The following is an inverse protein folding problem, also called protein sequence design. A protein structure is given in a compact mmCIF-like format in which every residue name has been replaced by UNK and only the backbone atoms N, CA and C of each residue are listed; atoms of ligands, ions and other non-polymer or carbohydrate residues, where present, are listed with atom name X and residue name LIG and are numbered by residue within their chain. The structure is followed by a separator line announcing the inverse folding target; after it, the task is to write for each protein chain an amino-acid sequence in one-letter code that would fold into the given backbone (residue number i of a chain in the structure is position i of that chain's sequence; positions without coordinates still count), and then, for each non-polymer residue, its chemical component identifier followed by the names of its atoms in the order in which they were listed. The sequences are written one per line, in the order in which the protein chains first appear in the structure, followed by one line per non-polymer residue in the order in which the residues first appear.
data_IF_453652922236
#
_entry.id   IF_453652922236
#
_cell.length_a   1.000
_cell.length_b   1.000
_cell.length_c   1.000
_cell.angle_alpha   90.00
_cell.angle_beta   90.00
_cell.angle_gamma   90.00
#
_symmetry.space_group_name_H-M   'P 1'
#
loop_
_entity.id
_entity.type
_entity.pdbx_description
1 polymer ?
#
# COMPACT_ATOMS: atom_id res chain seq x y z
N UNK A 1 8.89 9.05 23.40
CA UNK A 1 8.19 9.41 22.70
C UNK A 1 7.94 7.85 21.48
N UNK A 2 9.25 7.28 21.39
CA UNK A 2 9.57 5.79 20.69
C UNK A 2 8.78 4.87 20.62
N UNK A 3 7.68 4.61 21.97
CA UNK A 3 7.28 3.34 22.56
C UNK A 3 6.07 3.09 22.38
N UNK A 4 5.55 4.73 22.42
CA UNK A 4 3.78 4.63 21.69
C UNK A 4 3.74 3.67 20.41
N UNK A 5 4.45 3.98 19.32
CA UNK A 5 4.32 3.15 18.47
C UNK A 5 4.52 1.20 18.50
N UNK A 6 5.09 0.95 19.82
CA UNK A 6 5.08 -1.01 19.60
C UNK A 6 3.69 -1.09 20.29
N UNK A 7 3.11 -0.24 21.04
CA UNK A 7 1.95 -0.85 21.73
C UNK A 7 0.96 -1.19 20.50
N UNK A 8 0.61 -0.91 19.45
CA UNK A 8 -0.77 -1.67 18.70
C UNK A 8 0.71 -3.01 18.08
N UNK A 9 2.12 -2.64 17.91
CA UNK A 9 2.57 -4.24 17.49
C UNK A 9 2.87 -5.21 18.13
N UNK A 10 2.78 -4.99 20.00
CA UNK A 10 2.59 -5.71 20.92
C UNK A 10 1.27 -6.61 20.73
N UNK A 11 0.45 -5.51 20.66
CA UNK A 11 -0.82 -6.25 20.49
C UNK A 11 -1.01 -6.77 19.54
N UNK A 12 -0.72 -6.92 17.92
CA UNK A 12 -0.91 -7.55 16.82
C UNK A 12 0.18 -8.63 17.36
N UNK A 13 0.99 -8.90 17.98
CA UNK A 13 2.17 -10.03 18.50
C UNK A 13 1.22 -10.86 19.64
N UNK A 14 1.10 -9.98 20.28
CA UNK A 14 0.03 -11.10 20.65
C UNK A 14 -1.54 -12.01 20.42
N UNK A 15 -2.03 -11.10 19.38
CA UNK A 15 -3.30 -11.42 18.85
C UNK A 15 -2.67 -12.67 17.78
N UNK A 16 -1.37 -12.24 17.42
CA UNK A 16 -1.43 -13.41 16.32
C UNK A 16 -1.10 -15.24 16.96
N UNK A 17 -0.89 -15.04 18.16
CA UNK A 17 -0.71 -16.76 18.31
C UNK A 17 -2.29 -17.43 19.04
N UNK A 18 -3.38 -16.55 18.84
CA UNK A 18 -4.50 -17.39 18.55
C UNK A 18 -5.50 -17.21 17.64
N UNK A 19 -4.86 -16.74 16.43
CA UNK A 19 -5.11 -16.71 15.13
C UNK A 19 -4.96 -18.14 14.84
N UNK A 20 -5.41 -18.80 13.60
CA UNK A 20 -5.50 -20.16 13.10
C UNK A 20 -4.33 -20.05 11.49
N UNK A 21 -3.69 -20.75 11.29
CA UNK A 21 -3.02 -20.38 10.43
C UNK A 21 -3.53 -20.48 9.08
N UNK A 22 -3.62 -19.76 8.39
CA UNK A 22 -3.98 -19.63 6.98
C UNK A 22 -4.44 -20.92 6.00
N UNK A 23 -5.57 -21.24 5.51
CA UNK A 23 -6.04 -22.43 5.37
C UNK A 23 -5.06 -23.19 3.72
N UNK A 24 -4.66 -22.30 3.20
CA UNK A 24 -3.82 -22.52 1.86
C UNK A 24 -2.12 -23.05 2.29
N UNK A 25 -1.91 -22.02 3.63
CA UNK A 25 -0.52 -23.03 4.20
C UNK A 25 -0.93 -24.03 4.82
N UNK A 26 -1.65 -24.70 5.35
CA UNK A 26 -2.01 -26.13 6.41
C UNK A 26 -2.00 -27.20 5.14
N UNK A 27 -3.04 -26.43 3.71
CA UNK A 27 -3.09 -27.25 3.04
C UNK A 27 -1.50 -27.87 2.30
N UNK A 28 -0.80 -26.81 2.13
CA UNK A 28 0.18 -26.45 1.75
C UNK A 28 1.73 -27.55 2.40
N UNK A 29 1.21 -28.33 3.42
CA UNK A 29 1.92 -28.48 4.40
C UNK A 29 1.52 -29.96 4.50
N UNK A 30 0.33 -30.42 3.95
CA UNK A 30 -0.21 -31.67 3.81
C UNK A 30 -1.18 -32.40 4.80
N UNK A 31 -1.32 -30.97 5.94
CA UNK A 31 -2.41 -30.48 7.19
C UNK A 31 -3.80 -30.72 6.83
N UNK A 32 -4.60 -31.54 6.14
CA UNK A 32 -5.43 -31.67 5.65
C UNK A 32 -6.97 -31.14 6.49
N UNK A 33 -7.22 -31.56 7.32
CA UNK A 33 -7.65 -31.74 8.62
C UNK A 33 -8.20 -30.58 9.30
N UNK A 34 -6.63 -29.70 9.75
CA UNK A 34 -7.04 -28.25 10.17
C UNK A 34 -7.30 -27.76 8.83
N UNK A 35 -6.58 -27.45 7.79
CA UNK A 35 -7.12 -26.69 6.43
C UNK A 35 -8.54 -26.73 6.78
N UNK A 36 -9.47 -27.45 6.78
CA UNK A 36 -10.66 -28.08 6.59
C UNK A 36 -11.43 -27.10 7.90
N UNK A 37 -10.91 -27.50 8.95
CA UNK A 37 -11.16 -26.53 10.58
C UNK A 37 -11.20 -24.84 10.31
N UNK A 38 -9.69 -24.31 9.76
CA UNK A 38 -9.74 -23.17 9.84
C UNK A 38 -10.58 -22.20 8.61
N UNK A 39 -11.02 -22.98 7.26
CA UNK A 39 -11.39 -22.62 6.30
C UNK A 39 -13.40 -22.73 6.63
N UNK A 40 -13.36 -23.28 7.62
CA UNK A 40 -14.82 -23.69 8.24
C UNK A 40 -14.54 -22.54 9.08
N UNK A 41 -14.09 -22.19 10.19
CA UNK A 41 -13.98 -20.98 11.13
C UNK A 41 -14.58 -19.95 9.81
N UNK A 42 -13.24 -18.96 8.71
CA UNK A 42 -13.92 -18.41 8.53
C UNK A 42 -14.73 -18.16 7.07
N UNK A 43 -15.56 -19.19 7.00
CA UNK A 43 -16.76 -19.24 5.89
C UNK A 43 -17.89 -19.35 6.89
N UNK A 44 -17.59 -19.31 8.53
CA UNK A 44 -19.09 -19.66 9.36
C UNK A 44 -19.47 -20.79 9.23
N UNK A 45 -19.64 -21.55 8.80
CA UNK A 45 -20.22 -22.93 8.28
C UNK A 45 -20.01 -23.99 9.29
N UNK A 46 -19.98 -25.49 8.89
CA UNK A 46 -19.60 -26.61 9.71
C UNK A 46 -18.40 -27.54 8.85
N UNK A 47 -17.47 -27.87 9.28
CA UNK A 47 -16.61 -28.87 8.26
C UNK A 47 -17.00 -29.84 7.49
N UNK A 48 -18.22 -30.25 7.21
CA UNK A 48 -19.05 -31.13 6.60
C UNK A 48 -19.63 -30.51 5.62
N UNK A 49 -19.49 -29.31 5.49
CA UNK A 49 -20.27 -28.57 4.18
C UNK A 49 -19.78 -28.92 2.98
N UNK A 50 -21.06 -29.31 2.11
CA UNK A 50 -20.07 -29.84 0.69
C UNK A 50 -19.12 -28.50 -0.42
N UNK A 51 -19.79 -27.34 -0.08
CA UNK A 51 -19.02 -26.11 -0.56
C UNK A 51 -17.55 -25.87 0.14
N UNK A 52 -17.17 -26.38 1.26
CA UNK A 52 -15.98 -26.28 2.14
C UNK A 52 -15.23 -27.41 1.22
N UNK A 53 -15.85 -28.54 1.09
CA UNK A 53 -14.95 -29.19 0.10
C UNK A 53 -14.82 -29.25 -0.89
N UNK A 54 -15.34 -28.52 -1.58
CA UNK A 54 -14.95 -28.21 -3.33
C UNK A 54 -14.23 -26.84 -3.01
N UNK A 55 -13.81 -25.87 -2.14
CA UNK A 55 -13.09 -24.75 -1.95
C UNK A 55 -11.29 -25.77 -1.26
N UNK A 56 -11.74 -26.40 -0.77
CA UNK A 56 -10.73 -26.93 -0.25
C UNK A 56 -9.92 -27.93 -1.61
N UNK A 57 -10.48 -28.26 -2.29
CA UNK A 57 -10.56 -28.94 -3.47
C UNK A 57 -9.23 -28.36 -4.68
N UNK A 58 -10.46 -27.31 -4.61
CA UNK A 58 -9.67 -25.86 -5.47
C UNK A 58 -8.19 -25.52 -4.97
N UNK A 59 -8.26 -25.59 -3.55
CA UNK A 59 -7.00 -25.24 -3.17
C UNK A 59 -5.62 -26.24 -3.07
N UNK A 60 -6.24 -27.16 -3.17
CA UNK A 60 -5.05 -28.27 -3.45
C UNK A 60 -4.76 -28.52 -4.85
N UNK A 61 -5.59 -28.33 -5.83
CA UNK A 61 -5.09 -27.74 -7.24
C UNK A 61 -4.67 -26.98 -7.49
N UNK A 62 -4.83 -25.70 -7.31
CA UNK A 62 -3.65 -24.80 -7.56
C UNK A 62 -2.20 -24.72 -6.81
N UNK A 63 -2.38 -25.70 -5.43
CA UNK A 63 -1.15 -25.59 -4.68
C UNK A 63 -0.64 -26.82 -5.70
N UNK A 64 -0.92 -28.16 -5.93
CA UNK A 64 -0.32 -29.16 -7.01
C UNK A 64 0.37 -28.47 -8.47
N UNK A 65 -0.36 -27.50 -8.55
CA UNK A 65 -0.31 -26.67 -9.81
C UNK A 65 0.95 -25.80 -10.14
N UNK A 66 0.78 -25.40 -8.47
CA UNK A 66 2.25 -24.41 -7.89
C UNK A 66 3.30 -25.32 -7.78
N UNK A 67 3.34 -26.51 -7.12
CA UNK A 67 4.56 -27.34 -7.15
C UNK A 67 4.62 -27.71 -8.20
N UNK A 68 4.07 -28.59 -8.96
CA UNK A 68 4.47 -29.06 -10.20
C UNK A 68 4.95 -27.83 -11.13
N UNK A 69 4.78 -26.33 -11.51
CA UNK A 69 5.50 -25.20 -12.15
C UNK A 69 6.73 -25.01 -11.54
N UNK A 70 7.06 -25.20 -10.17
CA UNK A 70 7.88 -24.04 -9.59
C UNK A 70 8.78 -25.61 -8.53
N UNK A 71 8.94 -26.76 -8.91
CA UNK A 71 8.96 -27.56 -8.43
C UNK A 71 10.59 -28.04 -8.79
N UNK A 72 11.94 -27.47 -8.00
CA UNK A 72 13.30 -27.76 -8.34
C UNK A 72 13.50 -26.73 -9.58
N UNK A 73 12.82 -25.45 -8.97
CA UNK A 73 13.40 -24.27 -10.28
C UNK A 73 14.06 -23.41 -9.25
N UNK A 74 15.34 -23.71 -9.10
CA UNK A 74 16.09 -22.38 -8.24
C UNK A 74 15.98 -20.94 -8.98
N UNK A 75 15.72 -20.16 -7.97
CA UNK A 75 15.63 -18.64 -8.29
C UNK A 75 16.27 -17.90 -9.17
N UNK A 76 17.91 -18.42 -9.88
CA UNK A 76 18.93 -18.03 -10.58
C UNK A 76 17.98 -17.68 -12.01
N UNK A 77 17.21 -19.18 -12.33
CA UNK A 77 16.93 -19.27 -13.15
C UNK A 77 15.20 -18.58 -13.41
N UNK A 78 14.49 -18.04 -12.76
CA UNK A 78 13.35 -17.20 -12.45
C UNK A 78 14.18 -16.10 -12.69
N UNK A 79 14.98 -15.82 -12.36
CA UNK A 79 15.82 -14.37 -12.72
C UNK A 79 16.13 -14.27 -14.29
N UNK A 80 16.89 -15.27 -14.95
CA UNK A 80 17.07 -15.18 -15.71
C UNK A 80 15.57 -15.20 -16.99
N UNK A 81 14.83 -16.16 -16.47
CA UNK A 81 13.52 -16.02 -17.51
C UNK A 81 12.70 -14.24 -17.03
N UNK A 82 12.72 -13.53 -16.33
CA UNK A 82 12.93 -12.12 -16.00
C UNK A 82 13.40 -11.38 -16.76
N UNK A 83 14.63 -11.62 -17.04
CA UNK A 83 15.93 -10.86 -18.33
C UNK A 83 15.21 -11.03 -19.67
N UNK A 84 15.53 -12.74 -19.93
CA UNK A 84 15.62 -13.03 -21.43
C UNK A 84 13.63 -12.86 -21.90
N UNK A 85 12.73 -13.49 -20.83
CA UNK A 85 11.31 -13.25 -21.39
C UNK A 85 11.26 -11.56 -21.48
N UNK A 86 10.83 -10.99 -22.83
CA UNK A 86 10.28 -9.84 -23.11
C UNK A 86 9.17 -9.57 -21.67
N UNK A 87 8.39 -10.12 -22.18
CA UNK A 87 6.95 -10.16 -21.30
C UNK A 87 7.37 -10.26 -20.02
N UNK A 88 8.11 -10.84 -19.19
CA UNK A 88 8.23 -10.83 -17.92
C UNK A 88 8.95 -9.91 -17.68
N UNK A 89 10.01 -9.13 -18.62
CA UNK A 89 10.60 -8.65 -18.37
C UNK A 89 10.04 -6.87 -18.08
N UNK A 90 8.70 -6.61 -19.40
CA UNK A 90 7.98 -5.29 -18.95
C UNK A 90 7.38 -5.40 -18.03
N UNK A 91 6.52 -6.42 -17.36
CA UNK A 91 5.90 -6.66 -16.08
C UNK A 91 6.80 -6.01 -15.29
N UNK A 92 8.04 -6.52 -14.85
CA UNK A 92 8.99 -6.82 -13.95
C UNK A 92 9.62 -5.18 -13.75
N UNK A 93 9.76 -4.51 -14.80
CA UNK A 93 10.13 -2.42 -15.06
C UNK A 93 9.09 -2.12 -14.66
N UNK A 94 7.79 -2.73 -15.17
CA UNK A 94 6.81 -1.97 -14.40
C UNK A 94 6.52 -1.82 -13.20
N UNK A 95 6.34 -2.63 -12.86
CA UNK A 95 5.93 -2.83 -11.22
C UNK A 95 7.37 -2.00 -10.37
N UNK A 96 8.63 -2.02 -10.71
CA UNK A 96 9.87 -1.67 -10.01
C UNK A 96 9.93 -0.52 -10.32
N UNK A 97 9.42 0.66 -11.40
CA UNK A 97 9.34 1.86 -12.00
C UNK A 97 7.83 2.52 -11.04
N UNK A 98 7.05 1.43 -10.89
CA UNK A 98 5.68 1.96 -9.89
C UNK A 98 6.16 2.49 -8.23
N UNK A 99 7.56 1.34 -7.66
CA UNK A 99 7.70 1.46 -6.49
C UNK A 99 8.72 2.42 -6.38
N UNK A 100 9.69 2.93 -7.44
CA UNK A 100 10.55 3.79 -7.53
C UNK A 100 9.93 5.45 -7.56
N UNK A 101 8.56 5.41 -8.25
CA UNK A 101 8.00 6.58 -8.07
C UNK A 101 7.25 6.90 -6.67
N UNK A 102 6.60 5.82 -6.38
CA UNK A 102 6.12 5.99 -5.01
C UNK A 102 7.15 6.55 -4.22
N UNK A 103 7.94 5.60 -3.83
CA UNK A 103 9.59 5.80 -2.41
C UNK A 103 10.08 7.37 -3.04
N UNK A 104 10.08 7.42 -4.25
CA UNK A 104 10.59 8.87 -4.94
C UNK A 104 10.02 10.05 -4.96
N UNK A 105 8.95 10.42 -5.09
CA UNK A 105 7.77 11.20 -5.02
C UNK A 105 7.77 12.03 -3.76
N UNK A 106 8.34 11.00 -2.61
CA UNK A 106 8.67 11.81 -1.01
C UNK A 106 7.38 11.68 0.14
N UNK A 107 6.74 10.78 -0.24
CA UNK A 107 5.44 10.95 0.45
C UNK A 107 5.84 10.22 1.86
N UNK A 108 7.15 9.30 2.44
CA UNK A 108 7.20 9.24 3.23
C UNK A 108 8.18 10.72 4.06
N UNK A 109 9.07 11.30 3.48
CA UNK A 109 9.67 12.63 3.33
C UNK A 109 8.86 13.84 4.09
N UNK A 110 7.81 13.72 3.00
CA UNK A 110 6.66 14.99 3.66
C UNK A 110 6.32 14.55 4.99
N UNK A 111 5.39 13.28 5.35
CA UNK A 111 5.00 12.79 6.45
C UNK A 111 5.81 12.91 7.81
N UNK A 112 7.04 13.08 7.34
CA UNK A 112 8.34 12.78 8.73
C UNK A 112 8.56 14.56 8.70
N UNK A 113 8.48 15.21 7.91
CA UNK A 113 8.80 16.46 8.19
C UNK A 113 7.66 17.72 8.00
N UNK A 114 6.25 17.17 8.09
CA UNK A 114 5.31 17.54 7.76
C UNK A 114 4.94 18.77 9.03
N UNK A 115 5.24 19.06 10.56
CA UNK A 115 5.31 19.91 11.48
C UNK A 115 5.95 21.09 10.88
N UNK A 116 7.14 20.68 10.39
CA UNK A 116 8.47 21.60 9.87
C UNK A 116 8.19 22.08 8.93
N UNK A 117 7.68 21.70 7.62
CA UNK A 117 6.68 22.22 6.51
C UNK A 117 5.79 22.89 6.67
N UNK A 118 4.91 22.69 7.86
CA UNK A 118 3.86 23.65 8.32
C UNK A 118 4.44 24.75 8.67
N UNK A 119 5.96 24.64 9.58
CA UNK A 119 5.99 26.27 10.15
C UNK A 119 6.76 27.16 9.04
N UNK A 120 7.56 26.27 7.98
CA UNK A 120 7.68 26.89 6.62
C UNK A 120 6.54 27.76 5.68
N UNK A 121 5.82 26.92 5.90
CA UNK A 121 4.10 27.61 5.48
C UNK A 121 3.90 28.44 6.17
N UNK A 122 4.41 29.07 7.30
CA UNK A 122 3.58 30.24 7.84
C UNK A 122 2.93 30.11 9.07
N UNK A 123 3.25 28.61 9.56
CA UNK A 123 1.93 28.57 10.81
C UNK A 123 2.68 28.53 12.02
N UNK A 124 2.94 29.92 12.41
CA UNK A 124 3.49 30.44 14.20
C UNK A 124 2.73 29.35 15.11
N UNK A 125 3.62 29.00 16.04
CA UNK A 125 4.09 27.89 17.75
C UNK A 125 3.56 26.52 17.09
N UNK A 126 4.29 25.98 17.86
CA UNK A 126 4.50 24.54 18.12
C UNK A 126 3.25 23.66 18.03
N UNK A 127 2.36 24.25 19.26
CA UNK A 127 1.22 23.40 19.22
C UNK A 127 0.09 23.31 18.05
N UNK A 128 0.02 24.46 17.32
CA UNK A 128 -0.61 24.56 15.94
C UNK A 128 -0.29 24.14 15.02
N UNK A 129 1.11 23.87 14.90
CA UNK A 129 1.98 22.72 13.71
C UNK A 129 1.82 21.52 14.19
N UNK A 130 1.43 21.28 15.35
CA UNK A 130 1.76 19.64 15.80
C UNK A 130 -0.12 19.20 15.75
N UNK A 131 -0.58 20.36 16.00
CA UNK A 131 -2.46 19.90 15.91
C UNK A 131 -2.56 19.64 14.04
N UNK A 132 -2.23 20.52 13.34
CA UNK A 132 -2.39 20.62 11.94
C UNK A 132 -1.78 19.15 11.51
N UNK A 133 -0.43 18.89 11.74
CA UNK A 133 -0.07 17.34 11.37
C UNK A 133 -1.02 16.62 11.79
N UNK A 134 -1.85 16.64 12.59
CA UNK A 134 -2.89 15.91 13.56
C UNK A 134 -3.97 15.68 12.44
N UNK A 135 -4.26 17.01 11.89
CA UNK A 135 -5.59 16.91 10.73
C UNK A 135 -5.03 16.11 9.50
N UNK A 136 -3.41 16.39 9.11
CA UNK A 136 -3.14 16.47 8.16
C UNK A 136 -2.91 14.35 7.96
N UNK A 137 -2.67 13.96 8.99
CA UNK A 137 -2.88 12.53 9.50
C UNK A 137 -4.32 11.98 9.39
N UNK A 138 -5.27 12.52 9.61
CA UNK A 138 -6.79 12.11 9.54
C UNK A 138 -7.00 12.82 8.53
N UNK A 139 -7.12 13.49 7.99
CA UNK A 139 -7.35 13.58 6.04
C UNK A 139 -6.75 12.39 5.37
N UNK A 140 -5.54 12.08 4.96
CA UNK A 140 -4.62 11.05 4.77
C UNK A 140 -5.73 10.02 5.29
N UNK A 141 -5.79 9.55 6.34
CA UNK A 141 -6.78 8.07 6.60
C UNK A 141 -7.74 8.02 6.14
N UNK A 142 -8.54 9.08 5.97
CA UNK A 142 -9.91 9.18 5.68
C UNK A 142 -9.88 8.85 4.21
N UNK A 143 -9.31 9.92 3.40
CA UNK A 143 -8.87 9.52 1.66
C UNK A 143 -8.97 7.92 1.55
N UNK A 144 -7.55 7.75 2.12
CA UNK A 144 -6.92 6.70 1.80
C UNK A 144 -8.13 5.49 2.06
N UNK A 145 -8.52 5.44 3.16
CA UNK A 145 -10.29 4.42 3.53
C UNK A 145 -10.90 4.07 2.40
N UNK A 146 -11.38 5.70 1.60
CA UNK A 146 -12.25 5.46 1.07
C UNK A 146 -12.07 5.24 -0.74
N UNK A 147 -10.81 5.36 -0.64
CA UNK A 147 -9.70 4.99 -2.09
C UNK A 147 -9.63 3.16 -2.39
N UNK A 148 -9.44 2.98 -1.12
CA UNK A 148 -8.90 0.97 -0.57
C UNK A 148 -10.37 0.62 -0.68
N UNK A 149 -11.47 1.20 -0.11
CA UNK A 149 -12.68 0.21 0.33
C UNK A 149 -13.63 0.18 -1.08
N UNK A 150 -13.31 0.91 -2.23
CA UNK A 150 -14.27 0.73 -3.48
C UNK A 150 -13.39 1.98 -4.46
N UNK A 151 -13.49 2.92 -4.68
CA UNK A 151 -12.58 3.51 -5.28
C UNK A 151 -11.64 3.35 -6.26
N UNK A 152 -10.66 2.59 -5.57
CA UNK A 152 -9.60 2.00 -6.61
C UNK A 152 -10.13 0.69 -7.82
N UNK A 153 -11.76 0.23 -7.59
CA UNK A 153 -12.33 -0.59 -8.01
C UNK A 153 -12.98 -0.37 -9.45
N UNK A 154 -13.25 1.11 -9.23
CA UNK A 154 -14.37 1.49 -9.99
C UNK A 154 -13.78 2.16 -11.01
N UNK A 155 -12.86 3.16 -10.61
CA UNK A 155 -11.94 4.50 -11.08
C UNK A 155 -10.74 3.96 -12.24
N UNK A 156 -10.22 2.15 -11.57
CA UNK A 156 -8.98 1.54 -12.44
C UNK A 156 -8.15 2.13 -12.11
N UNK A 157 -6.90 0.88 -11.78
CA UNK A 157 -5.80 1.26 -11.38
C UNK A 157 -4.64 2.36 -11.96
N UNK A 158 -4.85 2.44 -13.06
CA UNK A 158 -4.31 3.23 -14.27
C UNK A 158 -4.32 4.58 -13.72
N UNK A 159 -6.41 5.10 -13.51
CA UNK A 159 -6.44 6.12 -13.43
C UNK A 159 -6.19 7.13 -12.40
N UNK A 160 -6.38 6.20 -11.30
CA UNK A 160 -5.68 6.68 -9.79
C UNK A 160 -4.44 6.64 -9.85
N UNK A 161 -3.74 5.98 -10.34
CA UNK A 161 -1.99 6.16 -10.51
C UNK A 161 -1.97 7.59 -10.77
N UNK A 162 -1.89 7.97 -12.08
CA UNK A 162 -1.79 8.72 -13.09
C UNK A 162 -2.35 10.46 -12.47
N UNK A 163 -3.55 10.56 -11.86
CA UNK A 163 -4.81 11.21 -10.99
C UNK A 163 -3.52 11.78 -9.75
N UNK A 164 -3.29 10.43 -9.09
CA UNK A 164 -2.63 10.61 -8.07
C UNK A 164 -0.89 11.35 -8.08
N UNK A 165 -0.55 11.16 -8.85
CA UNK A 165 0.87 12.09 -9.56
C UNK A 165 0.70 12.87 -10.01
N UNK A 166 0.14 13.14 -10.86
CA UNK A 166 -0.45 14.73 -11.26
C UNK A 166 -0.80 15.93 -10.29
N UNK A 167 -1.80 15.28 -9.37
CA UNK A 167 -2.19 15.84 -7.86
C UNK A 167 -0.63 16.76 -7.25
N UNK A 168 -0.01 15.64 -7.21
CA UNK A 168 1.74 15.59 -6.69
C UNK A 168 2.42 16.49 -7.07
N UNK A 169 2.41 16.43 -8.84
CA UNK A 169 3.52 17.12 -8.89
C UNK A 169 2.45 18.77 -9.34
N UNK A 170 1.59 18.96 -9.38
CA UNK A 170 1.05 20.67 -8.87
C UNK A 170 1.22 21.05 -7.73
N UNK A 171 0.99 20.62 -7.34
CA UNK A 171 1.28 20.90 -5.19
C UNK A 171 2.54 20.81 -5.13
N UNK A 172 3.87 19.92 -5.56
CA UNK A 172 4.96 20.24 -5.61
C UNK A 172 5.60 21.58 -6.00
N UNK A 173 4.91 21.73 -7.70
CA UNK A 173 5.52 22.85 -8.48
C UNK A 173 5.07 23.96 -7.33
N UNK A 174 4.02 24.24 -6.61
CA UNK A 174 3.41 25.48 -5.84
C UNK A 174 4.10 25.36 -4.73
N UNK A 175 4.61 24.32 -3.87
CA UNK A 175 5.51 24.38 -2.45
C UNK A 175 6.57 25.02 -2.84
N UNK A 176 7.46 24.70 -4.42
CA UNK A 176 8.59 24.82 -4.56
C UNK A 176 8.71 26.65 -5.03
N UNK A 177 7.72 27.05 -5.66
CA UNK A 177 7.65 28.58 -5.67
C UNK A 177 7.17 29.46 -4.56
N UNK A 178 6.30 29.06 -3.94
CA UNK A 178 6.45 29.30 -2.66
C UNK A 178 7.34 29.57 -1.78
N UNK A 179 8.46 28.36 -1.57
CA UNK A 179 9.48 28.60 -0.78
C UNK A 179 10.45 29.68 -1.39
N UNK A 180 10.52 29.61 -2.86
CA UNK A 180 11.49 30.54 -3.15
C UNK A 180 10.90 32.48 -3.62
N UNK A 181 9.69 32.48 -4.07
CA UNK A 181 9.21 34.10 -3.99
C UNK A 181 9.02 34.20 -2.71
N UNK A 182 8.22 33.78 -1.67
CA UNK A 182 7.16 33.77 -0.73
C UNK A 182 7.43 33.68 0.36
N UNK A 183 8.51 33.09 1.04
CA UNK A 183 8.87 32.82 2.65
C UNK A 183 8.96 33.43 3.25
N UNK A 184 10.03 35.07 2.72
CA UNK A 184 10.06 36.40 3.62
C UNK A 184 9.30 37.64 3.41
N UNK A 185 8.16 37.06 1.97
CA UNK A 185 7.35 37.84 1.82
C UNK A 185 6.35 38.62 2.86
N UNK A 186 6.20 37.85 3.68
CA UNK A 186 4.94 38.25 5.00
C UNK A 186 3.44 37.68 4.14
N UNK A 187 2.78 37.44 3.02
CA UNK A 187 2.29 37.33 2.13
C UNK A 187 1.13 35.87 2.65
N UNK A 188 0.30 36.02 3.20
CA UNK A 188 -0.54 35.45 4.06
C UNK A 188 -1.20 35.14 3.54
N UNK A 189 -1.87 35.17 2.30
CA UNK A 189 -2.66 34.58 1.14
C UNK A 189 -1.86 33.15 0.38
N UNK A 190 -0.73 33.70 0.54
CA UNK A 190 0.19 32.38 -0.48
C UNK A 190 0.93 31.56 0.76
N UNK A 191 0.71 31.81 2.02
CA UNK A 191 1.19 30.93 3.11
C UNK A 191 -0.01 30.13 3.35
N UNK A 192 -1.36 30.03 3.29
CA UNK A 192 -3.06 29.50 3.64
C UNK A 192 -2.83 28.78 2.51
N UNK A 193 -2.48 28.95 0.98
CA UNK A 193 -2.22 27.94 -0.19
C UNK A 193 -1.27 27.21 0.30
N UNK A 194 -0.12 27.55 0.08
CA UNK A 194 0.92 26.42 0.59
C UNK A 194 0.58 25.15 1.82
N UNK A 195 -0.48 25.72 2.59
CA UNK A 195 -0.98 25.11 4.02
C UNK A 195 -1.58 24.30 3.30
N UNK A 196 -2.79 24.41 2.12
CA UNK A 196 -3.57 23.43 1.60
C UNK A 196 -3.25 22.84 0.39
N UNK A 197 -1.86 23.19 -0.06
CA UNK A 197 -1.51 22.74 -1.31
C UNK A 197 -1.03 21.11 -0.67
N UNK A 198 -0.35 21.22 0.70
CA UNK A 198 0.33 20.16 1.24
C UNK A 198 -1.45 19.10 1.50
N UNK A 199 -2.30 19.70 2.28
CA UNK A 199 -3.86 18.50 2.14
C UNK A 199 -4.19 18.12 0.84
N UNK A 200 -3.98 18.65 -0.06
CA UNK A 200 -4.08 18.03 -1.46
C UNK A 200 -2.69 17.15 -1.62
N UNK A 201 -1.58 17.54 -1.37
CA UNK A 201 -0.71 16.38 -1.81
C UNK A 201 -0.89 15.15 -0.86
N UNK A 202 -1.26 15.16 0.31
CA UNK A 202 -1.48 13.79 1.00
C UNK A 202 -2.88 13.05 0.54
N UNK A 203 -4.29 13.63 -0.02
CA UNK A 203 -5.43 13.14 -1.35
C UNK A 203 -4.49 12.47 -2.73
N UNK A 204 -4.01 13.25 -2.87
CA UNK A 204 -2.57 12.96 -4.09
C UNK A 204 -2.19 11.40 -4.12
N UNK A 205 -1.55 11.13 -2.95
CA UNK A 205 -0.94 10.47 -2.30
C UNK A 205 -1.66 9.30 -2.09
N UNK A 206 -2.55 9.34 -1.24
CA UNK A 206 -4.07 8.21 -1.16
C UNK A 206 -4.29 7.53 -1.78
N UNK A 207 -4.57 8.12 -2.99
CA UNK A 207 -5.62 7.84 -4.69
C UNK A 207 -4.50 7.00 -5.01
N UNK A 208 -3.78 7.50 -5.63
CA UNK A 208 -2.32 6.76 -6.51
C UNK A 208 -1.49 5.92 -5.49
N UNK A 209 -0.32 6.69 -5.15
CA UNK A 209 0.85 5.93 -4.85
C UNK A 209 1.01 5.53 -3.63
N UNK A 210 -0.50 5.16 -2.77
CA UNK A 210 -0.13 4.55 -1.38
C UNK A 210 -0.53 2.89 -1.39
N UNK A 211 -1.89 3.17 -2.78
CA UNK A 211 -2.44 1.28 -2.26
C UNK A 211 -2.20 0.88 -3.84
N UNK A 212 -1.82 1.50 -4.92
CA UNK A 212 -2.16 1.04 -6.45
C UNK A 212 -1.00 0.17 -6.74
N UNK A 213 0.48 0.50 -6.04
CA UNK A 213 1.81 0.09 -5.88
C UNK A 213 1.88 -1.51 -5.74
N UNK A 214 1.15 -1.63 -4.41
CA UNK A 214 1.10 -3.22 -3.72
C UNK A 214 0.12 -3.70 -4.41
N UNK A 215 -1.07 -3.17 -4.47
CA UNK A 215 -2.14 -4.24 -5.44
C UNK A 215 -1.53 -4.33 -7.17
N UNK A 216 -1.33 -3.57 -7.76
CA UNK A 216 -0.70 -4.06 -9.21
C UNK A 216 0.10 -4.91 -9.26
N UNK A 217 1.22 -4.79 -8.03
CA UNK A 217 2.29 -5.88 -8.24
C UNK A 217 1.54 -7.45 -8.17
N UNK A 218 0.48 -7.64 -7.18
CA UNK A 218 -0.13 -8.94 -7.51
C UNK A 218 -0.98 -9.21 -8.81
N UNK A 219 -1.40 -8.26 -9.42
CA UNK A 219 -2.25 -8.58 -10.59
C UNK A 219 -1.69 -8.62 -11.97
N UNK A 220 -0.05 -8.32 -11.73
CA UNK A 220 0.51 -8.63 -13.21
C UNK A 220 1.74 -9.25 -13.58
N UNK A 221 2.05 -9.80 -12.24
CA UNK A 221 3.02 -10.61 -12.09
C UNK A 221 2.11 -12.56 -12.05
N UNK A 222 2.48 -13.23 -13.25
CA UNK A 222 2.42 -14.25 -13.50
C UNK A 222 2.81 -15.40 -12.14
N UNK A 223 2.05 -16.49 -12.31
CA UNK A 223 2.58 -17.54 -10.84
C UNK A 223 3.70 -17.75 -10.97
N UNK A 224 4.52 -18.56 -11.75
CA UNK A 224 5.82 -18.12 -12.23
C UNK A 224 6.47 -17.69 -11.65
N UNK A 225 6.56 -16.18 -12.10
CA UNK A 225 7.38 -15.12 -11.54
C UNK A 225 6.68 -14.23 -10.27
N UNK A 226 5.85 -14.00 -9.57
CA UNK A 226 5.25 -13.84 -8.32
C UNK A 226 5.87 -14.05 -7.41
#
# INVERSE_FOLDING_TARGET
VQSIPLIPVGIALICSFFLSDTPRWLASKDRGDEALQALAQLRGSVKNDYRLSDEYREIQEQIRMKRQNLAGVPVWIIIKEIATISTYRKRFLLGVTMQIVAQWSGGNGITYYIPQIFTYAGVVGNNTSLITSGAYGVVKLVFTLIFTWGLVDVFGRRRCMLTGIALQCITHIYMSVYLSLFLQSGNKSASDAAIASVFIYAIGWSIGLCTVQYLYGTEIYPTRIR
#
